data_IF_559767598936
#
_entry.id   IF_559767598936
#
_cell.length_a   1.000
_cell.length_b   1.000
_cell.length_c   1.000
_cell.angle_alpha   90.00
_cell.angle_beta   90.00
_cell.angle_gamma   90.00
#
_symmetry.space_group_name_H-M   'P 1'
#
loop_
_entity.id
_entity.type
_entity.pdbx_description
1 polymer ?
#
# COMPACT_ATOMS: atom_id res chain seq x y z
N UNK A 1 -6.23 34.99 26.22
CA UNK A 1 -7.47 33.42 25.76
C UNK A 1 -6.22 32.53 24.63
N UNK A 2 -5.93 31.59 25.61
CA UNK A 2 -5.17 30.90 24.93
C UNK A 2 -6.18 29.62 23.74
N UNK A 3 -6.33 29.63 22.90
CA UNK A 3 -7.07 29.02 21.46
C UNK A 3 -6.15 27.93 21.95
N UNK A 4 -6.74 27.12 22.26
CA UNK A 4 -5.74 25.23 21.96
C UNK A 4 -6.13 24.84 21.00
N UNK A 5 -5.48 24.94 19.94
CA UNK A 5 -5.40 24.39 18.43
C UNK A 5 -4.80 22.95 18.82
N UNK A 6 -5.50 21.94 19.03
CA UNK A 6 -5.26 20.24 18.53
C UNK A 6 -5.60 20.27 17.67
N UNK A 7 -4.62 20.06 16.89
CA UNK A 7 -4.45 19.63 15.54
C UNK A 7 -4.80 17.68 15.51
N UNK A 8 -6.10 17.51 15.14
CA UNK A 8 -6.12 16.13 15.29
C UNK A 8 -4.97 15.63 14.12
N UNK A 9 -4.20 14.97 14.47
CA UNK A 9 -3.56 13.98 13.69
C UNK A 9 -4.34 12.98 13.29
N UNK A 10 -4.73 13.52 11.63
CA UNK A 10 -5.59 12.54 11.07
C UNK A 10 -4.19 11.51 10.72
N UNK A 11 -4.52 10.28 11.06
CA UNK A 11 -3.69 9.08 10.77
C UNK A 11 -4.25 8.29 9.38
N UNK A 12 -3.49 8.90 8.11
CA UNK A 12 -4.11 7.70 6.84
C UNK A 12 -3.13 6.95 7.35
N UNK A 13 -4.17 5.83 7.16
CA UNK A 13 -3.58 4.76 6.71
C UNK A 13 -3.65 4.59 5.17
N UNK A 14 -2.65 4.93 4.45
CA UNK A 14 -3.09 4.81 2.86
C UNK A 14 -3.12 3.23 2.88
N UNK A 15 -4.53 3.23 2.23
CA UNK A 15 -4.20 1.43 1.64
C UNK A 15 -3.23 1.30 0.70
N UNK A 16 -2.20 0.82 1.04
CA UNK A 16 -1.50 0.30 0.14
C UNK A 16 -1.66 -0.76 -0.99
N UNK A 17 -2.27 -0.53 -1.90
CA UNK A 17 -2.49 -1.43 -2.29
C UNK A 17 -1.66 -1.75 -4.04
N UNK A 18 -0.50 -2.99 -4.39
CA UNK A 18 -0.10 -3.05 -5.11
C UNK A 18 -0.46 -4.23 -5.96
N UNK A 19 0.38 -3.61 -7.50
CA UNK A 19 -0.02 -4.58 -8.43
C UNK A 19 1.09 -5.24 -9.32
N UNK A 20 0.78 -6.24 -9.51
CA UNK A 20 1.87 -7.36 -10.34
C UNK A 20 2.16 -7.20 -11.56
N UNK A 21 3.49 -6.68 -11.78
CA UNK A 21 3.61 -6.35 -13.40
C UNK A 21 3.62 -7.22 -13.69
N UNK A 22 3.52 -8.43 -13.66
CA UNK A 22 3.82 -10.11 -14.38
C UNK A 22 2.38 -10.53 -15.15
N UNK A 23 1.44 -10.34 -13.85
CA UNK A 23 0.04 -11.25 -14.04
C UNK A 23 -0.86 -9.98 -13.51
N UNK A 24 -0.87 -8.93 -13.40
CA UNK A 24 -1.87 -7.95 -13.15
C UNK A 24 -2.66 -7.94 -11.90
N UNK A 25 -2.49 -9.09 -11.27
CA UNK A 25 -3.03 -9.31 -9.32
C UNK A 25 -2.60 -7.80 -8.65
N UNK A 26 -3.44 -7.70 -8.23
CA UNK A 26 -3.88 -6.64 -7.20
C UNK A 26 -3.91 -7.34 -5.62
N UNK A 27 -3.21 -6.54 -4.85
CA UNK A 27 -3.08 -7.24 -3.53
C UNK A 27 -2.64 -6.00 -2.32
N UNK A 28 -3.64 -6.44 -1.38
CA UNK A 28 -3.57 -5.31 -0.15
C UNK A 28 -2.15 -5.70 0.50
N UNK A 29 -1.85 -4.32 0.70
CA UNK A 29 -0.69 -3.83 1.84
C UNK A 29 0.86 -4.16 1.31
N UNK A 30 0.42 -3.94 -0.39
CA UNK A 30 1.38 -4.21 -1.01
C UNK A 30 2.49 -3.22 -1.90
N UNK A 31 3.19 -3.10 -2.21
CA UNK A 31 4.39 -2.27 -2.69
C UNK A 31 4.39 -2.25 -4.21
N UNK A 32 3.78 -3.55 -4.70
CA UNK A 32 3.92 -3.98 -6.46
C UNK A 32 5.21 -4.74 -6.56
N UNK A 33 5.59 -4.94 -7.80
CA UNK A 33 6.79 -5.81 -8.65
C UNK A 33 6.49 -7.10 -8.94
N UNK A 34 7.00 -7.97 -9.06
CA UNK A 34 6.57 -9.72 -8.90
C UNK A 34 5.75 -9.97 -8.09
N UNK A 35 4.66 -10.65 -8.26
CA UNK A 35 4.05 -11.53 -7.09
C UNK A 35 4.99 -12.57 -7.08
N UNK A 36 4.84 -13.41 -5.44
CA UNK A 36 5.55 -15.03 -5.39
C UNK A 36 5.21 -16.10 -6.53
N UNK A 37 4.21 -16.00 -6.84
CA UNK A 37 3.61 -17.28 -8.42
C UNK A 37 4.53 -17.05 -8.74
N UNK A 38 4.13 -15.94 -9.84
CA UNK A 38 5.12 -15.24 -11.16
C UNK A 38 6.76 -15.46 -10.78
N UNK A 39 7.55 -15.17 -9.39
CA UNK A 39 8.47 -15.19 -9.32
C UNK A 39 8.50 -17.22 -9.23
N UNK A 40 7.89 -18.09 -8.84
CA UNK A 40 8.44 -19.27 -8.56
C UNK A 40 7.72 -19.86 -10.28
N UNK A 41 7.03 -19.25 -10.97
CA UNK A 41 7.39 -19.43 -12.48
C UNK A 41 8.27 -18.76 -13.23
N UNK A 42 9.04 -17.95 -12.25
CA UNK A 42 10.16 -17.64 -13.38
C UNK A 42 10.50 -16.15 -14.14
N UNK A 43 9.43 -15.80 -13.60
CA UNK A 43 9.44 -13.86 -13.96
C UNK A 43 9.64 -13.26 -13.29
#
# INVERSE_FOLDING_TARGET
MRHRMIAAALRLVLAVSGQCSQCGGRFEGWSGGVCDACKAAGH
#
